data_IF_019441045971
#
_entry.id   IF_019441045971
#
_cell.length_a   1.000
_cell.length_b   1.000
_cell.length_c   1.000
_cell.angle_alpha   90.00
_cell.angle_beta   90.00
_cell.angle_gamma   90.00
#
_symmetry.space_group_name_H-M   'P 1'
#
loop_
_entity.id
_entity.type
_entity.pdbx_description
1 polymer ?
#
# COMPACT_ATOMS: atom_id res chain seq x y z
N UNK A 1 -8.80 27.52 3.07
CA UNK A 1 -8.84 27.92 4.62
C UNK A 1 -9.08 26.29 5.58
N UNK A 2 -7.82 26.30 6.44
CA UNK A 2 -7.81 24.93 7.23
C UNK A 2 -9.42 25.04 8.37
N UNK A 3 -10.05 24.18 8.45
CA UNK A 3 -11.37 23.74 9.24
C UNK A 3 -10.77 23.95 10.56
N UNK A 4 -11.82 24.31 11.47
CA UNK A 4 -10.75 24.63 12.83
C UNK A 4 -10.84 23.16 13.46
N UNK A 5 -11.35 22.04 13.50
CA UNK A 5 -11.00 20.91 14.23
C UNK A 5 -10.09 20.30 13.80
N UNK A 6 -9.72 20.22 12.40
CA UNK A 6 -8.10 20.16 12.28
C UNK A 6 -6.94 20.91 12.49
N UNK A 7 -7.68 22.50 12.88
CA UNK A 7 -6.59 23.29 13.66
C UNK A 7 -6.46 23.12 14.98
N UNK A 8 -7.49 22.72 15.76
CA UNK A 8 -7.38 22.30 16.83
C UNK A 8 -6.53 21.19 17.17
N UNK A 9 -6.63 19.91 16.59
CA UNK A 9 -5.70 18.74 16.41
C UNK A 9 -4.23 19.38 16.21
N UNK A 10 -4.03 20.51 15.29
CA UNK A 10 -2.49 20.99 14.97
C UNK A 10 -2.00 21.56 16.52
N UNK A 11 -2.64 22.54 16.92
CA UNK A 11 -2.24 23.49 18.01
C UNK A 11 -2.23 22.85 18.94
N UNK A 12 -2.69 21.39 19.49
CA UNK A 12 -2.82 20.58 20.95
C UNK A 12 -1.36 19.49 20.42
N UNK A 13 -0.56 19.16 19.37
CA UNK A 13 0.59 18.64 19.12
C UNK A 13 1.47 18.65 20.06
N UNK A 14 2.09 19.86 20.94
CA UNK A 14 2.79 20.30 21.97
C UNK A 14 2.46 19.26 23.34
N UNK A 15 0.86 18.94 23.80
CA UNK A 15 0.40 18.00 24.53
C UNK A 15 0.86 16.59 24.27
N UNK A 16 0.82 16.77 22.97
CA UNK A 16 0.80 14.83 22.42
C UNK A 16 2.38 14.59 22.86
N UNK A 17 3.49 15.31 22.00
CA UNK A 17 4.74 15.48 22.56
C UNK A 17 5.30 15.21 24.08
N UNK A 18 4.60 16.05 24.94
CA UNK A 18 5.34 16.14 26.10
C UNK A 18 4.88 14.74 27.01
N UNK A 19 3.68 14.49 26.31
CA UNK A 19 2.75 13.07 27.08
C UNK A 19 3.88 12.33 26.78
N UNK A 20 4.00 11.87 25.45
CA UNK A 20 4.68 10.09 24.74
C UNK A 20 6.33 11.18 25.13
N UNK A 21 7.02 11.82 25.50
CA UNK A 21 8.14 12.08 26.31
C UNK A 21 7.98 11.67 27.20
N UNK A 22 7.11 11.64 28.08
CA UNK A 22 7.25 11.16 29.54
C UNK A 22 6.78 10.20 29.75
N UNK A 23 5.73 9.28 28.98
CA UNK A 23 5.60 8.23 29.21
C UNK A 23 6.53 7.12 28.82
N UNK A 24 7.68 7.97 27.03
CA UNK A 24 8.34 6.96 26.83
C UNK A 24 9.91 6.49 27.74
N UNK A 25 10.17 7.80 28.69
CA UNK A 25 11.60 7.69 29.42
C UNK A 25 10.93 7.17 31.42
N UNK A 26 9.85 6.59 31.28
CA UNK A 26 9.14 6.22 32.77
C UNK A 26 8.86 5.27 32.65
N UNK A 27 7.79 4.70 31.98
CA UNK A 27 7.24 3.68 32.35
C UNK A 27 7.00 2.70 30.45
N UNK A 28 7.43 3.74 29.40
CA UNK A 28 7.06 2.87 27.85
C UNK A 28 5.79 3.31 27.65
N UNK A 29 6.01 3.73 25.96
CA UNK A 29 4.89 4.39 25.66
C UNK A 29 3.78 2.86 25.31
N UNK A 30 2.81 2.77 24.39
CA UNK A 30 1.95 2.06 24.15
C UNK A 30 2.95 1.51 22.99
N UNK A 31 3.13 2.17 22.07
CA UNK A 31 4.29 1.64 20.84
C UNK A 31 5.55 1.08 21.12
N UNK A 32 6.36 1.40 22.23
CA UNK A 32 8.02 0.71 23.14
C UNK A 32 7.12 -0.28 23.86
N UNK A 33 6.16 -0.95 25.09
CA UNK A 33 5.70 -1.69 25.09
C UNK A 33 5.35 -2.92 24.15
N UNK A 34 4.77 -2.70 22.58
CA UNK A 34 4.58 -3.85 22.34
C UNK A 34 4.98 -4.14 21.05
N UNK A 35 6.07 -3.60 20.50
CA UNK A 35 6.90 -3.72 19.28
C UNK A 35 8.05 -3.03 19.57
N UNK A 36 9.34 -4.09 19.27
CA UNK A 36 10.39 -4.15 19.61
C UNK A 36 11.45 -3.02 18.52
N UNK A 37 10.29 -2.33 17.22
CA UNK A 37 11.07 -1.00 16.28
C UNK A 37 10.91 0.18 17.40
N UNK A 38 10.15 0.11 17.99
CA UNK A 38 9.77 1.58 18.94
C UNK A 38 10.80 1.70 20.36
N UNK A 39 11.34 0.88 20.80
CA UNK A 39 11.84 0.49 22.17
C UNK A 39 13.24 1.68 22.44
N UNK A 40 13.80 1.89 21.26
CA UNK A 40 15.27 2.96 21.11
C UNK A 40 15.10 3.84 20.41
N UNK A 41 13.84 4.31 20.17
CA UNK A 41 13.25 5.16 19.06
C UNK A 41 12.31 6.07 19.54
N UNK A 42 12.69 7.26 20.98
CA UNK A 42 11.74 8.25 20.90
C UNK A 42 10.91 8.92 19.68
N UNK A 43 12.03 8.96 18.43
CA UNK A 43 11.41 9.50 17.04
C UNK A 43 10.64 8.83 16.66
N UNK A 44 10.44 7.68 16.36
CA UNK A 44 9.25 6.83 16.24
C UNK A 44 8.22 6.61 17.09
N UNK A 45 8.20 6.49 18.34
CA UNK A 45 7.30 7.07 19.28
C UNK A 45 6.73 8.28 19.22
N UNK A 46 7.48 9.64 19.26
CA UNK A 46 6.36 10.72 18.50
C UNK A 46 6.11 11.16 17.37
N UNK A 47 6.76 10.46 16.25
CA UNK A 47 6.09 10.38 14.90
C UNK A 47 4.76 10.03 14.87
N UNK A 48 5.25 8.84 14.86
CA UNK A 48 3.50 8.05 15.08
C UNK A 48 2.32 7.87 16.25
N UNK A 49 2.91 8.68 17.07
CA UNK A 49 1.70 9.62 18.42
C UNK A 49 1.10 10.64 17.54
N UNK A 50 2.06 11.71 16.94
CA UNK A 50 1.43 12.70 16.20
C UNK A 50 0.79 12.38 15.08
N UNK A 51 1.14 11.59 14.48
CA UNK A 51 0.60 10.87 12.98
C UNK A 51 -1.00 10.34 13.76
N UNK A 52 -0.87 9.65 14.30
CA UNK A 52 -2.20 9.10 15.19
C UNK A 52 -2.62 10.18 15.80
N UNK A 53 -2.61 11.29 16.42
CA UNK A 53 -3.37 12.49 16.74
C UNK A 53 -3.68 13.05 15.65
N UNK A 54 -3.23 13.35 14.73
CA UNK A 54 -4.07 14.17 13.60
C UNK A 54 -4.69 13.39 12.53
N UNK A 55 -4.74 12.12 12.85
CA UNK A 55 -5.13 11.34 11.78
C UNK A 55 -6.95 11.36 11.98
N UNK A 56 -7.79 10.68 11.25
CA UNK A 56 -9.38 10.75 11.05
C UNK A 56 -10.11 11.97 10.82
N UNK A 57 -11.24 12.03 10.82
CA UNK A 57 -11.90 13.35 10.66
C UNK A 57 -11.87 14.03 9.39
N UNK A 58 -10.78 13.20 8.35
CA UNK A 58 -10.29 13.76 7.20
C UNK A 58 -11.33 15.13 6.37
N UNK A 59 -11.00 15.77 6.55
CA UNK A 59 -11.32 16.97 4.57
C UNK A 59 -10.53 16.89 3.68
N UNK A 60 -11.34 16.70 2.76
CA UNK A 60 -10.23 17.21 1.27
C UNK A 60 -9.27 18.22 1.24
N UNK A 61 -10.11 19.52 1.64
CA UNK A 61 -9.61 20.48 1.67
C UNK A 61 -8.34 20.69 2.31
N UNK A 62 -8.04 19.94 3.74
CA UNK A 62 -7.28 20.33 4.34
C UNK A 62 -6.21 19.56 4.30
N UNK A 63 -6.56 18.47 3.51
CA UNK A 63 -5.05 17.23 3.26
C UNK A 63 -4.51 17.76 1.82
N UNK A 64 -5.87 18.74 1.16
CA UNK A 64 -5.10 19.51 0.10
C UNK A 64 -3.87 20.41 0.41
N UNK A 65 -4.06 20.96 1.32
CA UNK A 65 -3.10 22.34 2.06
C UNK A 65 -2.27 21.77 2.98
N UNK A 66 -2.31 20.79 3.31
CA UNK A 66 -1.40 20.18 4.87
C UNK A 66 -0.48 19.11 4.55
N UNK A 67 -0.82 18.17 2.95
CA UNK A 67 -0.36 17.02 3.61
C UNK A 67 -0.02 16.55 1.30
N UNK A 68 -0.51 17.50 0.52
CA UNK A 68 -0.38 17.14 -0.58
C UNK A 68 1.02 17.45 -1.48
N UNK A 69 1.90 16.75 -1.81
CA UNK A 69 2.59 17.72 -2.60
C UNK A 69 2.84 16.48 -3.94
N UNK A 70 3.29 17.08 -5.23
CA UNK A 70 3.56 16.49 -6.20
C UNK A 70 4.28 15.22 -6.11
N UNK A 71 4.19 14.17 -6.54
CA UNK A 71 5.41 13.03 -6.90
C UNK A 71 6.77 13.64 -7.16
N UNK A 72 6.70 14.43 -8.22
CA UNK A 72 7.82 15.04 -9.37
C UNK A 72 8.35 15.69 -7.98
N UNK A 73 8.17 16.36 -7.17
CA UNK A 73 9.14 17.12 -6.12
C UNK A 73 9.44 16.17 -5.14
N UNK A 74 8.70 15.34 -4.47
CA UNK A 74 9.11 13.88 -3.83
C UNK A 74 10.20 12.94 -4.31
N UNK A 75 10.44 12.89 -6.02
CA UNK A 75 11.40 12.64 -6.42
C UNK A 75 12.86 13.59 -6.80
N UNK A 76 12.21 14.93 -6.86
CA UNK A 76 13.24 15.89 -6.84
C UNK A 76 14.21 16.04 -5.54
N UNK A 77 13.43 15.91 -4.45
CA UNK A 77 13.75 15.94 -3.23
C UNK A 77 14.98 14.54 -2.56
N UNK A 78 14.57 13.63 -3.16
CA UNK A 78 15.24 12.43 -2.74
C UNK A 78 16.71 12.03 -4.50
N UNK A 79 16.31 12.74 -5.11
CA UNK A 79 17.36 12.67 -6.31
C UNK A 79 18.70 11.84 -6.04
N UNK A 80 19.41 12.96 -5.48
CA UNK A 80 20.71 13.10 -5.27
C UNK A 80 21.06 12.42 -3.72
N UNK A 81 20.05 11.75 -3.05
CA UNK A 81 19.99 10.91 -1.85
C UNK A 81 21.16 9.88 -1.97
N UNK A 82 21.75 9.45 -1.20
CA UNK A 82 22.21 8.53 -0.78
C UNK A 82 21.85 7.25 -1.44
N UNK A 83 20.83 7.16 -0.62
CA UNK A 83 19.42 5.84 -0.95
C UNK A 83 19.38 5.40 -2.48
N UNK A 84 18.84 6.86 -2.98
CA UNK A 84 18.53 6.31 -4.59
C UNK A 84 19.48 7.04 -5.41
N UNK A 85 20.66 8.12 -5.37
CA UNK A 85 21.43 7.90 -6.29
C UNK A 85 22.24 7.01 -6.91
N UNK A 86 22.02 5.76 -6.57
CA UNK A 86 22.86 4.52 -6.96
C UNK A 86 21.59 3.61 -8.00
N UNK A 87 20.30 4.08 -7.55
CA UNK A 87 19.26 3.41 -8.36
C UNK A 87 19.17 3.99 -9.76
N UNK A 88 19.09 3.15 -10.84
CA UNK A 88 18.95 3.10 -12.17
C UNK A 88 17.57 4.06 -12.46
N UNK A 89 17.22 5.04 -13.37
CA UNK A 89 16.18 5.54 -14.03
C UNK A 89 15.17 6.57 -13.13
N UNK A 90 15.87 6.58 -11.40
CA UNK A 90 15.47 6.95 -10.45
C UNK A 90 14.24 8.39 -10.60
N UNK A 91 13.03 8.58 -10.62
CA UNK A 91 12.21 9.70 -10.87
C UNK A 91 11.61 9.69 -12.49
N UNK A 92 12.28 8.88 -13.37
CA UNK A 92 11.82 8.95 -14.11
C UNK A 92 10.33 8.30 -15.16
N UNK A 93 9.63 9.31 -15.64
CA UNK A 93 8.54 8.37 -15.95
C UNK A 93 8.51 7.07 -16.86
N UNK A 94 7.87 5.97 -16.45
CA UNK A 94 7.36 4.80 -17.94
C UNK A 94 6.56 5.24 -18.10
N UNK A 95 5.31 5.49 -17.44
CA UNK A 95 3.96 6.09 -18.67
C UNK A 95 2.77 7.25 -17.90
N UNK A 96 1.84 7.55 -18.13
CA UNK A 96 1.01 8.62 -17.42
C UNK A 96 1.85 9.26 -15.83
N UNK A 97 1.19 7.38 -15.03
CA UNK A 97 1.07 7.19 -13.87
C UNK A 97 2.21 6.46 -12.90
N UNK A 98 3.04 5.34 -13.96
CA UNK A 98 4.36 4.85 -13.80
C UNK A 98 5.41 5.71 -13.57
N UNK A 99 6.07 5.67 -12.21
CA UNK A 99 7.24 6.24 -12.34
C UNK A 99 8.22 5.05 -11.88
N UNK A 100 9.70 5.02 -12.14
CA UNK A 100 10.52 4.30 -11.64
C UNK A 100 11.31 4.72 -10.36
N UNK A 101 11.72 3.73 -9.28
CA UNK A 101 12.78 3.48 -7.96
C UNK A 101 13.70 2.87 -9.02
N UNK A 102 13.53 2.47 -9.25
CA UNK A 102 14.68 1.33 -10.09
C UNK A 102 14.73 0.74 -11.25
N UNK A 103 15.49 1.01 -12.44
CA UNK A 103 14.95 -0.18 -13.87
C UNK A 103 16.26 -0.41 -13.96
N UNK A 104 15.61 -2.39 -14.01
CA UNK A 104 16.68 -3.07 -14.31
C UNK A 104 17.06 -3.32 -15.71
N UNK A 105 18.44 -3.80 -16.10
CA UNK A 105 18.97 -3.89 -17.05
C UNK A 105 17.48 -4.76 -18.07
N UNK A 106 17.45 -5.87 -17.58
CA UNK A 106 16.39 -6.53 -18.12
C UNK A 106 15.28 -6.40 -17.87
N UNK A 107 14.29 -6.57 -19.18
CA UNK A 107 12.38 -6.27 -18.90
C UNK A 107 11.70 -7.34 -18.28
N UNK A 108 12.57 -8.60 -17.71
CA UNK A 108 11.83 -9.29 -17.03
C UNK A 108 10.73 -9.47 -15.64
N UNK A 109 11.19 -8.92 -15.25
CA UNK A 109 10.70 -8.87 -13.70
C UNK A 109 10.00 -7.48 -13.17
N UNK A 110 9.13 -7.01 -13.16
CA UNK A 110 8.73 -5.35 -12.67
C UNK A 110 7.70 -5.80 -11.14
N UNK A 111 8.26 -5.34 -9.99
CA UNK A 111 8.02 -4.87 -9.00
C UNK A 111 6.64 -3.68 -8.74
N UNK A 112 5.41 -3.43 -9.13
CA UNK A 112 4.85 -2.18 -8.98
C UNK A 112 3.94 -1.93 -7.47
N UNK A 113 5.06 -0.69 -6.75
CA UNK A 113 4.11 -0.35 -5.45
C UNK A 113 3.07 0.33 -5.73
N UNK A 114 2.03 -0.30 -4.92
CA UNK A 114 0.70 0.86 -5.24
C UNK A 114 1.06 1.02 -3.79
N UNK A 115 0.83 2.85 -3.22
CA UNK A 115 0.79 3.58 -2.00
C UNK A 115 -0.37 3.24 -1.00
N UNK A 116 -0.45 3.13 -0.16
CA UNK A 116 -1.57 3.30 0.63
C UNK A 116 -2.10 5.35 0.94
N UNK A 117 -2.93 5.04 2.25
CA UNK A 117 -3.71 6.59 2.34
C UNK A 117 -4.99 6.68 1.90
N UNK A 118 -5.78 5.55 2.16
CA UNK A 118 -6.83 5.95 1.99
C UNK A 118 -7.54 6.52 0.59
N UNK A 119 -6.77 6.27 -0.49
CA UNK A 119 -7.35 6.89 -2.05
C UNK A 119 -7.04 8.66 -1.48
N UNK A 120 -7.30 9.28 -0.67
CA UNK A 120 -7.12 10.55 -0.25
C UNK A 120 -5.77 11.21 -0.75
N UNK A 121 -4.49 10.41 -0.12
CA UNK A 121 -3.18 10.83 0.48
C UNK A 121 -2.53 10.17 -0.46
N UNK A 122 -1.13 11.25 -0.82
CA UNK A 122 -0.16 10.87 -1.99
C UNK A 122 0.45 10.32 -1.06
N UNK A 123 1.78 9.59 -1.78
CA UNK A 123 2.87 8.85 -1.72
C UNK A 123 3.77 9.93 -0.81
N UNK A 124 4.18 8.94 0.27
CA UNK A 124 4.76 9.57 1.40
C UNK A 124 6.21 9.85 1.14
N UNK A 125 7.27 10.09 2.00
CA UNK A 125 8.71 10.13 2.12
C UNK A 125 8.79 8.88 2.63
N UNK A 126 8.09 8.38 3.66
CA UNK A 126 8.34 6.99 4.06
C UNK A 126 8.39 5.69 3.07
N UNK A 127 6.98 5.97 2.54
CA UNK A 127 6.74 5.11 1.08
C UNK A 127 7.57 4.51 0.06
N UNK A 128 7.97 5.80 -0.10
CA UNK A 128 9.58 6.42 -1.14
C UNK A 128 10.62 5.94 -0.68
N UNK A 129 10.98 6.10 0.38
CA UNK A 129 12.41 5.19 1.22
C UNK A 129 12.04 3.91 1.38
N UNK A 130 11.05 3.27 1.57
CA UNK A 130 10.69 2.00 1.58
C UNK A 130 10.81 1.53 0.49
N UNK A 131 10.36 2.11 -1.09
CA UNK A 131 10.50 1.47 -2.25
C UNK A 131 11.81 1.51 -2.67
N UNK A 132 12.50 2.22 -1.98
CA UNK A 132 14.04 2.26 -2.78
C UNK A 132 14.80 1.42 -1.79
N UNK A 133 14.81 1.43 0.08
CA UNK A 133 15.59 0.67 0.51
C UNK A 133 15.44 -0.66 0.45
N UNK A 134 13.70 -1.02 -0.44
CA UNK A 134 13.50 -2.82 -1.03
C UNK A 134 14.71 -3.41 -1.48
N UNK A 135 14.85 -2.38 -2.73
CA UNK A 135 16.34 -2.77 -3.70
C UNK A 135 17.38 -3.28 -2.83
N UNK A 136 17.55 -2.95 -1.94
CA UNK A 136 18.86 -3.13 -1.20
C UNK A 136 18.16 -4.20 -0.22
N UNK A 137 17.41 -4.65 0.18
CA UNK A 137 16.87 -5.82 0.71
C UNK A 137 17.13 -7.28 -0.34
N UNK A 138 16.58 -6.92 -1.38
CA UNK A 138 16.88 -8.31 -1.66
C UNK A 138 18.02 -8.98 -1.82
N UNK A 139 17.83 -10.27 -2.75
CA UNK A 139 19.13 -10.98 -2.96
C UNK A 139 20.23 -10.45 -4.39
N UNK A 140 21.13 -10.73 -4.31
CA UNK A 140 22.28 -9.86 -5.64
C UNK A 140 21.34 -10.93 -7.11
N UNK A 141 20.87 -11.81 -7.03
CA UNK A 141 20.01 -12.35 -8.23
C UNK A 141 18.57 -11.61 -8.01
N UNK A 142 17.80 -11.34 -7.25
CA UNK A 142 16.44 -10.80 -7.52
C UNK A 142 16.63 -9.12 -7.45
N UNK A 143 17.40 -8.23 -7.00
CA UNK A 143 17.78 -7.09 -6.96
C UNK A 143 18.43 -6.79 -8.66
N UNK A 144 19.39 -7.87 -8.81
CA UNK A 144 19.92 -7.40 -10.34
C UNK A 144 18.67 -7.41 -11.49
N UNK A 145 18.17 -7.91 -11.46
CA UNK A 145 16.94 -8.66 -12.11
C UNK A 145 15.34 -8.06 -12.04
N UNK A 146 15.17 -7.47 -11.28
CA UNK A 146 13.99 -6.83 -10.38
C UNK A 146 13.81 -5.33 -10.76
N UNK A 147 13.25 -5.10 -11.98
CA UNK A 147 12.89 -2.64 -11.81
C UNK A 147 11.51 -2.84 -10.51
N UNK A 148 11.50 -1.76 -10.06
CA UNK A 148 10.66 -1.39 -8.97
C UNK A 148 10.32 -0.20 -9.71
N UNK A 149 8.80 0.04 -9.74
CA UNK A 149 7.91 1.17 -9.74
C UNK A 149 7.07 1.21 -8.87
N UNK A 150 6.94 2.80 -8.87
CA UNK A 150 5.74 3.23 -8.17
C UNK A 150 4.42 3.54 -8.78
N UNK A 151 3.28 3.49 -8.72
CA UNK A 151 1.99 4.29 -8.95
C UNK A 151 1.64 5.49 -8.75
N UNK A 152 1.76 6.91 -9.47
CA UNK A 152 0.59 7.67 -8.96
C UNK A 152 -0.15 7.73 -9.32
N UNK A 153 -1.44 7.39 -8.72
CA UNK A 153 -2.69 6.98 -9.31
C UNK A 153 -3.25 8.54 -8.53
N UNK A 154 -4.58 8.58 -8.98
CA UNK A 154 -5.52 9.81 -9.25
C UNK A 154 -5.87 9.70 -7.73
N UNK A 155 -5.97 10.90 -7.10
CA UNK A 155 -6.18 10.97 -5.37
C UNK A 155 -7.98 11.75 -5.29
N UNK A 156 -8.45 11.17 -4.74
CA UNK A 156 -10.27 11.79 -4.20
C UNK A 156 -10.10 12.72 -3.64
N UNK A 157 -8.91 13.39 -3.38
CA UNK A 157 -8.78 15.33 -2.41
C UNK A 157 -9.04 15.88 -4.12
N UNK A 158 -9.14 15.48 -5.34
CA UNK A 158 -9.21 16.06 -6.19
C UNK A 158 -10.36 15.67 -6.66
N UNK A 159 -11.67 14.86 -6.10
CA UNK A 159 -12.18 14.81 -6.61
C UNK A 159 -12.19 13.31 -7.92
N UNK A 160 -11.13 12.39 -7.59
CA UNK A 160 -11.13 11.45 -8.68
C UNK A 160 -11.42 9.92 -7.73
N UNK A 161 -12.46 9.64 -8.03
CA UNK A 161 -13.46 8.47 -7.14
C UNK A 161 -13.17 7.29 -7.90
N UNK A 162 -13.88 6.45 -7.26
CA UNK A 162 -14.16 4.96 -7.98
C UNK A 162 -14.65 5.00 -9.47
N UNK A 163 -14.29 4.27 -10.17
CA UNK A 163 -13.82 3.00 -10.27
C UNK A 163 -11.76 4.46 -11.05
N UNK A 164 -11.66 5.64 -11.08
CA UNK A 164 -10.33 5.95 -11.65
C UNK A 164 -9.59 5.42 -11.09
N UNK A 165 -8.77 5.09 -9.94
CA UNK A 165 -7.83 4.47 -9.68
C UNK A 165 -7.14 3.11 -10.52
N UNK A 166 -8.49 2.50 -10.30
CA UNK A 166 -8.65 1.05 -10.93
C UNK A 166 -8.24 1.00 -12.33
N UNK A 167 -8.67 1.54 -13.15
CA UNK A 167 -8.63 1.98 -14.66
C UNK A 167 -7.15 2.48 -14.85
N UNK A 168 -6.65 3.05 -13.88
CA UNK A 168 -5.32 3.96 -14.07
C UNK A 168 -3.87 3.01 -13.73
N UNK A 169 -4.37 2.10 -13.24
CA UNK A 169 -3.35 0.94 -12.53
C UNK A 169 -3.68 -0.49 -13.65
N UNK A 170 -5.18 -0.31 -14.06
CA UNK A 170 -5.05 -1.53 -15.33
C UNK A 170 -4.07 -0.81 -17.05
N UNK A 171 -4.57 0.21 -17.18
CA UNK A 171 -3.87 0.56 -17.85
C UNK A 171 -2.09 0.87 -18.23
N UNK A 172 -1.71 0.92 -16.70
CA UNK A 172 -0.43 0.82 -16.35
C UNK A 172 0.37 -0.70 -16.37
N UNK A 173 -0.78 -1.55 -15.79
CA UNK A 173 -0.47 -2.90 -15.84
C UNK A 173 -0.39 -3.92 -17.76
N UNK A 174 -1.07 -2.66 -18.48
CA UNK A 174 -1.34 -3.35 -19.79
C UNK A 174 -0.09 -2.37 -20.46
N UNK A 175 0.54 -1.17 -20.18
CA UNK A 175 1.78 -0.54 -20.98
C UNK A 175 2.82 -1.40 -20.12
N UNK A 176 2.84 -1.96 -18.91
CA UNK A 176 4.23 -2.71 -18.71
C UNK A 176 4.18 -3.77 -19.44
N UNK A 177 2.89 -4.91 -20.18
CA UNK A 177 3.33 -6.18 -20.62
C UNK A 177 3.59 -5.92 -22.26
N UNK A 178 3.16 -4.90 -22.56
CA UNK A 178 3.35 -4.52 -24.08
C UNK A 178 4.72 -3.21 -23.98
N UNK A 179 4.91 -3.16 -23.37
CA UNK A 179 6.63 -2.61 -23.07
C UNK A 179 7.65 -3.90 -22.48
N UNK A 180 7.02 -4.98 -22.63
CA UNK A 180 7.69 -6.12 -22.86
C UNK A 180 8.15 -7.00 -21.42
N UNK A 181 7.65 -6.88 -20.53
CA UNK A 181 7.81 -6.82 -18.47
C UNK A 181 6.63 -8.38 -19.15
N UNK A 182 6.92 -9.50 -18.42
CA UNK A 182 6.86 -10.66 -18.61
C UNK A 182 6.38 -11.24 -17.15
N UNK A 183 6.66 -10.52 -16.04
CA UNK A 183 6.57 -10.47 -14.33
C UNK A 183 5.82 -9.91 -13.71
N UNK A 184 5.02 -9.18 -14.05
CA UNK A 184 4.66 -8.03 -12.93
C UNK A 184 3.92 -8.15 -12.02
N UNK A 185 4.36 -8.07 -10.66
CA UNK A 185 4.16 -8.62 -9.46
C UNK A 185 3.46 -7.00 -8.42
N UNK A 186 3.22 -7.26 -7.68
CA UNK A 186 2.32 -6.15 -6.86
C UNK A 186 2.92 -6.14 -5.50
N UNK A 187 3.12 -5.15 -4.91
CA UNK A 187 2.91 -4.56 -3.73
C UNK A 187 2.49 -3.73 -3.04
N UNK A 188 2.19 -3.68 -2.21
CA UNK A 188 0.74 -2.41 -1.40
C UNK A 188 0.72 -2.53 -0.65
N UNK A 189 0.31 -1.22 0.40
CA UNK A 189 0.45 -0.58 1.71
C UNK A 189 -1.08 -0.20 2.49
N UNK A 190 -2.53 -1.00 2.58
CA UNK A 190 -3.76 -0.50 3.22
C UNK A 190 -4.34 -0.67 1.64
N UNK A 191 -4.77 1.06 0.95
CA UNK A 191 -5.64 1.09 -0.29
C UNK A 191 -4.70 0.96 -1.54
N UNK A 192 -3.64 0.53 -1.23
CA UNK A 192 -2.79 0.21 -2.18
C UNK A 192 -3.00 -1.48 -2.67
N UNK A 193 -3.02 -2.75 -1.32
CA UNK A 193 -3.51 -3.80 -1.75
C UNK A 193 -5.19 -4.05 -2.17
N UNK A 194 -5.78 -3.29 -2.08
CA UNK A 194 -7.09 -3.30 -2.21
C UNK A 194 -7.20 -2.57 -4.05
N UNK A 195 -6.29 -2.14 -4.20
CA UNK A 195 -5.90 -1.44 -5.86
C UNK A 195 -5.63 -3.01 -6.47
N UNK A 196 -4.16 -3.58 -5.84
CA UNK A 196 -3.56 -4.70 -6.72
C UNK A 196 -4.60 -5.62 -6.55
N UNK A 197 -5.43 -6.61 -5.67
CA UNK A 197 -6.87 -7.19 -5.47
C UNK A 197 -7.21 -6.66 -6.73
N UNK A 198 -7.90 -5.61 -6.56
CA UNK A 198 -8.44 -5.21 -7.65
C UNK A 198 -8.41 -5.32 -8.87
N UNK A 199 -7.23 -5.07 -9.65
CA UNK A 199 -6.63 -5.74 -10.84
C UNK A 199 -6.46 -6.65 -11.15
N UNK A 200 -6.05 -7.68 -9.64
CA UNK A 200 -5.69 -9.20 -10.42
C UNK A 200 -7.41 -9.82 -10.48
N UNK A 201 -8.19 -9.02 -9.22
CA UNK A 201 -9.45 -9.77 -10.30
C UNK A 201 -10.23 -9.30 -11.30
N UNK A 202 -9.72 -8.38 -11.75
CA UNK A 202 -10.10 -7.26 -12.99
C UNK A 202 -9.99 -8.30 -14.03
N UNK A 203 -7.98 -8.65 -13.93
CA UNK A 203 -7.79 -9.50 -15.05
C UNK A 203 -8.34 -11.35 -15.15
N UNK A 204 -8.67 -11.53 -14.12
CA UNK A 204 -9.48 -12.83 -13.76
C UNK A 204 -11.00 -12.82 -14.47
N UNK A 205 -11.74 -11.83 -14.21
CA UNK A 205 -13.14 -11.70 -14.25
C UNK A 205 -13.40 -10.76 -15.39
N UNK A 206 -12.56 -10.91 -16.65
CA UNK A 206 -13.03 -9.35 -17.30
C UNK A 206 -14.03 -8.94 -17.69
N UNK A 207 -15.45 -10.02 -17.77
CA UNK A 207 -16.43 -9.98 -18.07
C UNK A 207 -17.07 -9.06 -16.86
N UNK A 208 -16.93 -9.33 -15.93
CA UNK A 208 -17.53 -8.63 -14.71
C UNK A 208 -17.13 -7.24 -14.86
N UNK A 209 -15.92 -6.87 -14.49
CA UNK A 209 -15.08 -5.84 -14.37
C UNK A 209 -15.61 -4.59 -15.87
N UNK A 210 -15.69 -5.66 -17.43
CA UNK A 210 -16.26 -4.79 -18.41
C UNK A 210 -17.79 -4.38 -17.79
N UNK A 211 -18.67 -5.54 -17.44
CA UNK A 211 -20.42 -4.61 -16.82
C UNK A 211 -20.13 -3.67 -16.35
N UNK A 212 -19.23 -4.05 -15.07
CA UNK A 212 -19.17 -2.91 -13.97
C UNK A 212 -18.70 -1.62 -14.86
N UNK A 213 -18.00 -1.37 -15.45
CA UNK A 213 -17.06 0.08 -16.24
C UNK A 213 -18.39 0.69 -17.38
N UNK A 214 -19.66 -0.25 -17.69
CA UNK A 214 -20.90 0.31 -18.40
C UNK A 214 -21.41 1.47 -17.68
N UNK A 215 -21.12 1.47 -16.36
CA UNK A 215 -21.38 2.30 -15.33
C UNK A 215 -20.95 3.52 -15.29
N UNK A 216 -19.83 3.61 -15.81
CA UNK A 216 -18.55 4.60 -15.92
C UNK A 216 -18.39 5.00 -17.14
N UNK A 217 -19.37 5.57 -18.66
CA UNK A 217 -19.04 5.90 -19.91
C UNK A 217 -17.61 6.16 -20.23
N UNK A 218 -17.09 7.67 -19.27
CA UNK A 218 -15.97 8.29 -19.41
C UNK A 218 -14.37 7.30 -19.31
N UNK A 219 -14.57 6.08 -19.15
CA UNK A 219 -13.43 5.11 -19.31
C UNK A 219 -13.76 4.42 -19.99
N UNK A 220 -13.20 4.83 -21.56
CA UNK A 220 -13.25 3.46 -22.76
C UNK A 220 -13.07 1.98 -22.37
N UNK A 221 -13.41 1.39 -21.69
CA UNK A 221 -13.49 0.28 -21.06
C UNK A 221 -14.11 -1.29 -22.01
N UNK A 222 -13.55 -1.95 -22.32
CA UNK A 222 -14.09 -2.89 -23.13
C UNK A 222 -14.03 -4.28 -23.58
N UNK A 223 -13.59 -5.20 -24.26
CA UNK A 223 -13.55 -6.13 -24.04
C UNK A 223 -12.21 -6.34 -24.78
N UNK A 224 -11.55 -5.47 -25.57
CA UNK A 224 -10.18 -4.90 -26.34
C UNK A 224 -9.31 -4.29 -25.71
N UNK A 225 -9.48 -3.94 -24.29
CA UNK A 225 -8.58 -3.33 -23.12
C UNK A 225 -8.11 -4.62 -23.18
N UNK A 226 -8.60 -5.84 -22.83
CA UNK A 226 -7.86 -7.05 -22.35
C UNK A 226 -7.39 -7.88 -23.26
N UNK A 227 -7.36 -7.57 -25.10
CA UNK A 227 -6.17 -8.13 -25.67
C UNK A 227 -5.28 -7.70 -26.50
N UNK A 228 -4.04 -8.40 -25.96
CA UNK A 228 -2.96 -7.82 -26.48
C UNK A 228 -2.71 -8.14 -28.20
N UNK A 229 -2.94 -9.05 -28.56
CA UNK A 229 -3.47 -9.51 -30.35
C UNK A 229 -4.60 -10.46 -30.30
N UNK A 230 -4.79 -10.91 -31.36
CA UNK A 230 -5.94 -11.58 -31.80
C UNK A 230 -5.79 -13.04 -31.06
N UNK A 231 -4.82 -13.52 -30.47
CA UNK A 231 -4.63 -14.97 -29.65
C UNK A 231 -4.73 -15.17 -28.27
N UNK A 232 -4.16 -13.63 -27.50
CA UNK A 232 -3.43 -13.50 -26.36
C UNK A 232 -4.61 -12.32 -25.37
N UNK A 233 -4.84 -12.32 -24.18
CA UNK A 233 -5.19 -11.83 -23.51
C UNK A 233 -4.02 -11.13 -22.30
N UNK A 234 -4.16 -9.93 -22.08
CA UNK A 234 -3.49 -9.83 -20.56
C UNK A 234 -3.20 -10.56 -19.47
N UNK A 235 -1.91 -11.04 -19.37
CA UNK A 235 -1.93 -12.24 -18.11
C UNK A 235 -2.04 -11.82 -16.78
N UNK A 236 -2.15 -12.77 -15.98
CA UNK A 236 -2.51 -12.65 -14.56
C UNK A 236 -1.15 -12.32 -14.02
N UNK A 237 -1.29 -11.06 -12.76
CA UNK A 237 0.16 -10.69 -12.08
C UNK A 237 0.97 -12.15 -11.51
N UNK A 238 2.37 -11.61 -11.77
CA UNK A 238 2.97 -12.88 -10.94
C UNK A 238 2.71 -13.27 -9.36
N UNK A 239 2.77 -12.29 -8.65
CA UNK A 239 2.62 -12.01 -7.50
C UNK A 239 1.97 -11.23 -6.64
N UNK A 240 1.32 -11.37 -5.42
CA UNK A 240 0.83 -10.08 -4.67
C UNK A 240 1.24 -10.11 -3.15
N UNK A 241 1.70 -8.88 -3.13
CA UNK A 241 2.49 -8.80 -1.73
C UNK A 241 1.51 -7.73 -0.92
N UNK A 242 0.66 -8.28 0.33
CA UNK A 242 -0.47 -7.38 0.66
C UNK A 242 -0.12 -6.71 2.26
N UNK A 243 0.27 -5.78 2.54
CA UNK A 243 0.51 -5.22 3.65
C UNK A 243 -0.87 -4.65 4.03
N UNK A 244 -0.99 -4.76 5.21
CA UNK A 244 -2.42 -4.61 6.11
C UNK A 244 -3.56 -4.14 4.62
N UNK A 245 -4.31 -4.81 4.70
CA UNK A 245 -4.94 -4.70 3.20
C UNK A 245 -6.66 -3.89 3.50
N UNK A 246 -6.81 -2.85 2.91
CA UNK A 246 -8.10 -2.23 3.79
C UNK A 246 -9.18 -2.96 2.68
N UNK A 247 -9.56 -3.64 2.86
CA UNK A 247 -10.79 -4.50 1.89
C UNK A 247 -12.15 -3.84 2.06
N UNK A 248 -12.89 -3.24 2.99
CA UNK A 248 -13.95 -2.79 3.35
C UNK A 248 -14.01 -1.56 3.16
N UNK A 249 -14.33 -0.65 2.06
CA UNK A 249 -13.52 0.96 2.65
C UNK A 249 -14.94 1.62 3.18
N UNK A 250 -16.12 0.95 3.05
CA UNK A 250 -17.41 1.92 3.57
C UNK A 250 -18.30 0.97 4.75
N UNK A 251 -16.91 0.44 5.29
CA UNK A 251 -17.57 -0.76 6.89
C UNK A 251 -16.65 0.09 7.97
N UNK A 252 -17.22 0.56 8.56
CA UNK A 252 -16.07 0.67 10.10
C UNK A 252 -15.48 -0.44 10.78
N UNK A 253 -14.29 -0.21 11.08
CA UNK A 253 -13.97 -1.24 11.94
C UNK A 253 -14.54 -1.61 13.07
N UNK A 254 -14.51 -2.74 13.76
CA UNK A 254 -14.72 -3.28 15.05
C UNK A 254 -14.09 -2.89 16.45
N UNK A 255 -14.37 -1.69 17.19
CA UNK A 255 -13.16 -1.11 17.99
C UNK A 255 -13.89 -1.29 19.49
N UNK A 256 -13.51 -1.70 20.26
CA UNK A 256 -11.90 -3.05 20.46
C UNK A 256 -12.47 -3.97 19.33
N UNK A 257 -10.85 -4.90 18.68
CA UNK A 257 -10.92 -5.72 17.59
C UNK A 257 -11.76 -6.90 18.54
N UNK A 258 -11.93 -7.86 17.34
CA UNK A 258 -12.57 -9.35 17.86
C UNK A 258 -11.82 -10.12 18.60
N UNK A 259 -10.67 -9.59 19.33
CA UNK A 259 -9.14 -10.30 19.75
C UNK A 259 -9.30 -9.67 20.97
N UNK A 260 -9.60 -8.43 21.56
CA UNK A 260 -9.77 -7.38 22.45
C UNK A 260 -8.62 -6.81 22.81
N UNK A 261 -7.97 -6.73 21.72
CA UNK A 261 -6.25 -5.94 21.71
C UNK A 261 -6.58 -4.25 21.52
N UNK A 262 -5.45 -4.18 22.35
CA UNK A 262 -5.68 -2.45 22.22
C UNK A 262 -4.71 -1.66 20.96
N UNK A 263 -6.05 -1.39 20.03
CA UNK A 263 -5.49 -0.21 18.68
C UNK A 263 -5.05 0.64 18.79
N UNK A 264 -5.10 1.61 20.13
CA UNK A 264 -4.34 2.95 20.49
C UNK A 264 -3.07 2.82 20.09
N UNK A 265 -3.06 4.38 18.88
CA UNK A 265 -1.69 4.68 17.99
C UNK A 265 -2.17 4.02 17.17
N UNK A 266 -2.44 3.06 16.39
CA UNK A 266 -2.76 2.58 14.62
C UNK A 266 -3.10 3.41 13.93
N UNK A 267 -2.38 3.54 12.64
CA UNK A 267 -2.91 4.39 11.79
C UNK A 267 -3.99 3.82 10.72
N UNK A 268 -4.93 2.91 10.84
CA UNK A 268 -6.44 2.91 10.34
C UNK A 268 -7.05 3.14 10.72
N UNK A 269 -7.83 3.58 9.42
CA UNK A 269 -8.92 4.12 9.68
C UNK A 269 -10.12 3.84 10.46
N UNK A 270 -10.68 4.51 11.48
CA UNK A 270 -11.80 4.16 12.47
C UNK A 270 -13.38 4.08 11.95
N UNK A 271 -13.55 5.01 10.88
CA UNK A 271 -14.45 5.43 10.56
C UNK A 271 -14.61 5.18 8.80
N UNK A 272 -15.75 5.88 7.92
CA UNK A 272 -15.91 5.68 6.48
C UNK A 272 -15.44 6.93 5.89
N UNK A 273 -15.12 7.54 6.21
CA UNK A 273 -14.99 8.91 5.74
C UNK A 273 -13.82 8.71 4.46
N UNK A 274 -13.02 7.66 4.68
CA UNK A 274 -12.19 7.87 3.43
C UNK A 274 -12.75 7.13 2.47
N UNK A 275 -13.82 6.00 2.81
CA UNK A 275 -14.80 5.11 1.87
C UNK A 275 -15.43 5.62 1.38
N UNK A 276 -16.50 7.21 1.83
CA UNK A 276 -17.21 7.73 1.45
C UNK A 276 -16.48 8.74 0.31
N UNK A 277 -15.35 9.08 0.58
CA UNK A 277 -14.56 9.73 -0.75
C UNK A 277 -13.98 9.42 -1.70
N UNK A 278 -14.01 8.19 -1.75
CA UNK A 278 -13.96 6.98 -2.52
C UNK A 278 -14.90 6.41 -3.45
N UNK A 279 -15.90 6.43 -2.31
CA UNK A 279 -17.27 6.08 -3.01
C UNK A 279 -17.69 6.89 -4.56
N UNK A 280 -17.67 8.22 -3.72
CA UNK A 280 -17.88 9.49 -4.18
C UNK A 280 -19.73 8.97 -4.25
N UNK A 281 -20.65 9.55 -5.06
CA UNK A 281 -22.04 9.61 -5.48
C UNK A 281 -22.19 8.16 -5.99
N UNK A 282 -21.05 6.77 -6.17
CA UNK A 282 -21.23 5.62 -6.72
C UNK A 282 -22.63 4.97 -6.04
N UNK A 283 -23.47 3.79 -6.73
CA UNK A 283 -23.85 3.18 -5.38
C UNK A 283 -23.09 1.48 -5.46
N UNK A 284 -23.02 1.29 -3.82
CA UNK A 284 -22.14 0.76 -3.36
C UNK A 284 -22.79 -1.10 -3.83
N UNK A 285 -23.77 -0.71 -4.09
CA UNK A 285 -24.21 -2.24 -4.55
C UNK A 285 -24.02 -2.84 -6.31
N UNK A 286 -23.53 -1.55 -6.87
CA UNK A 286 -23.36 -2.03 -8.08
C UNK A 286 -22.08 -2.04 -8.26
N UNK A 287 -21.10 -1.88 -7.51
CA UNK A 287 -19.38 -1.86 -7.29
C UNK A 287 -18.66 -2.70 -6.36
N UNK A 288 -20.17 -3.53 -5.54
CA UNK A 288 -19.87 -4.00 -4.26
C UNK A 288 -18.53 -5.21 -4.22
N UNK A 289 -18.24 -6.10 -5.00
CA UNK A 289 -17.81 -7.27 -5.43
C UNK A 289 -16.22 -6.23 -6.13
N UNK A 290 -16.53 -5.45 -6.13
CA UNK A 290 -14.78 -5.15 -7.16
C UNK A 290 -14.37 -3.21 -5.57
N UNK A 291 -14.91 -3.50 -4.60
CA UNK A 291 -14.82 -2.69 -3.38
C UNK A 291 -15.09 -2.89 -2.37
N UNK A 292 -15.87 -3.83 -2.02
CA UNK A 292 -15.96 -4.58 -0.62
C UNK A 292 -15.59 -6.19 -0.56
N UNK A 293 -14.27 -6.56 -0.94
CA UNK A 293 -13.68 -7.48 -1.10
C UNK A 293 -14.37 -8.70 0.01
N UNK A 294 -14.79 -8.37 1.74
CA UNK A 294 -15.02 -9.14 2.39
C UNK A 294 -16.89 -9.95 2.23
N UNK A 295 -17.35 -9.15 0.85
CA UNK A 295 -18.75 -9.28 0.71
C UNK A 295 -18.45 -10.21 -0.59
N UNK A 296 -17.66 -10.86 -0.71
CA UNK A 296 -17.13 -11.86 -1.81
C UNK A 296 -16.81 -13.31 -1.58
N UNK A 297 -17.06 -14.42 -3.03
CA UNK A 297 -16.78 -16.13 -1.93
C UNK A 297 -15.61 -16.25 -2.70
N UNK A 298 -14.49 -17.35 -2.80
CA UNK A 298 -14.26 -18.13 -3.50
C UNK A 298 -14.20 -18.22 -4.89
N UNK A 299 -15.13 -18.97 -4.86
CA UNK A 299 -15.39 -20.38 -5.92
C UNK A 299 -16.20 -18.75 -6.76
N UNK A 300 -16.88 -17.78 -6.78
CA UNK A 300 -17.13 -17.10 -7.92
C UNK A 300 -16.18 -15.65 -7.86
N UNK A 301 -15.26 -15.33 -7.15
CA UNK A 301 -14.54 -14.21 -7.21
C UNK A 301 -12.97 -14.49 -7.38
N UNK A 302 -12.66 -15.83 -6.80
CA UNK A 302 -11.08 -15.37 -6.73
C UNK A 302 -10.56 -16.96 -7.12
N UNK A 303 -11.11 -17.89 -7.39
CA UNK A 303 -10.52 -19.00 -7.80
C UNK A 303 -9.98 -19.34 -9.41
N UNK A 304 -10.22 -18.26 -10.15
CA UNK A 304 -9.49 -17.69 -11.42
C UNK A 304 -8.21 -16.57 -11.17
N UNK A 305 -8.07 -16.23 -9.85
CA UNK A 305 -7.13 -14.89 -9.77
C UNK A 305 -6.26 -15.95 -9.17
N UNK A 306 -4.95 -16.22 -10.28
CA UNK A 306 -3.99 -17.35 -10.33
C UNK A 306 -2.53 -17.15 -8.89
N UNK A 307 -2.25 -15.65 -8.65
CA UNK A 307 -1.65 -15.60 -7.50
C UNK A 307 -2.14 -16.02 -6.36
N UNK A 308 -3.41 -15.71 -6.16
CA UNK A 308 -3.93 -16.41 -4.78
C UNK A 308 -3.80 -17.78 -4.88
N UNK A 309 -4.09 -18.32 -5.86
CA UNK A 309 -4.09 -19.94 -6.01
C UNK A 309 -2.92 -21.01 -6.09
N UNK A 310 -1.39 -20.66 -6.75
CA UNK A 310 -0.65 -21.33 -7.06
C UNK A 310 0.55 -20.33 -6.02
N UNK A 311 -0.07 -20.17 -5.13
CA UNK A 311 1.22 -19.78 -3.47
C UNK A 311 1.98 -18.40 -4.00
N UNK A 312 1.42 -17.82 -4.84
CA UNK A 312 2.43 -16.49 -4.57
C UNK A 312 1.64 -14.70 -4.16
N UNK A 313 0.59 -15.42 -3.19
CA UNK A 313 0.48 -14.43 -2.46
C UNK A 313 0.93 -14.35 -1.10
N UNK A 314 0.90 -13.09 -0.33
CA UNK A 314 1.51 -12.86 1.27
C UNK A 314 0.57 -11.85 1.49
N UNK A 315 0.11 -11.92 2.67
CA UNK A 315 -0.49 -11.01 3.66
C UNK A 315 0.52 -10.91 4.87
N UNK A 316 0.54 -9.39 5.21
CA UNK A 316 1.94 -8.94 6.62
C UNK A 316 0.40 -8.19 6.99
N UNK A 317 0.50 -8.26 8.38
CA UNK A 317 -0.98 -7.11 9.30
C UNK A 317 0.14 -7.04 10.62
N UNK A 318 -0.38 -5.97 11.33
CA UNK A 318 0.20 -5.76 12.77
C UNK A 318 -0.75 -6.41 13.38
N UNK A 319 -0.51 -6.53 14.86
CA UNK A 319 -1.25 -7.42 15.32
C UNK A 319 -2.66 -6.63 16.13
N UNK A 320 -2.35 -5.04 16.18
CA UNK A 320 -3.08 -3.98 17.02
C UNK A 320 -3.53 -3.49 15.86
N UNK A 321 -3.89 -3.75 14.26
CA UNK A 321 -4.62 -2.52 13.66
C UNK A 321 -6.41 -3.11 13.82
N UNK A 322 -6.34 -1.88 13.52
CA UNK A 322 -8.27 -1.40 13.69
C UNK A 322 -9.10 -2.63 12.22
N UNK A 323 -8.21 -2.36 11.25
CA UNK A 323 -8.69 -3.20 10.00
C UNK A 323 -8.49 -4.77 10.16
N UNK A 324 -7.19 -5.43 10.98
CA UNK A 324 -7.30 -6.28 10.93
C UNK A 324 -8.65 -7.25 10.61
N UNK A 325 -9.44 -7.84 11.66
CA UNK A 325 -10.60 -8.28 11.65
C UNK A 325 -11.11 -8.55 10.08
N UNK A 326 -11.09 -7.35 9.46
CA UNK A 326 -11.52 -7.31 7.80
C UNK A 326 -10.31 -8.49 7.13
N UNK A 327 -9.25 -7.88 7.26
CA UNK A 327 -8.07 -8.94 6.70
C UNK A 327 -8.32 -10.38 6.63
N UNK A 328 -8.34 -10.94 7.82
CA UNK A 328 -8.80 -12.32 8.37
C UNK A 328 -10.43 -12.71 7.47
N UNK A 329 -11.08 -11.84 7.42
CA UNK A 329 -12.63 -12.71 7.24
C UNK A 329 -11.80 -12.61 5.61
N UNK A 330 -11.36 -11.40 4.51
CA UNK A 330 -10.60 -11.74 3.72
C UNK A 330 -10.04 -12.67 3.37
N UNK A 331 -8.97 -13.07 4.01
CA UNK A 331 -8.09 -14.25 3.95
C UNK A 331 -8.39 -15.40 3.99
N UNK A 332 -9.51 -15.64 5.25
CA UNK A 332 -10.41 -16.92 5.33
C UNK A 332 -11.51 -17.08 4.07
N UNK A 333 -11.83 -16.11 3.37
CA UNK A 333 -12.32 -16.09 1.83
C UNK A 333 -11.65 -16.34 0.56
N UNK A 334 -10.44 -15.94 0.78
CA UNK A 334 -9.57 -16.16 -0.37
C UNK A 334 -8.58 -17.32 -0.38
N UNK A 335 -7.97 -17.88 0.78
CA UNK A 335 -7.09 -18.90 1.26
C UNK A 335 -8.27 -20.67 1.19
N UNK A 336 -8.92 -20.73 0.41
CA UNK A 336 -9.71 -22.01 0.33
C UNK A 336 -9.00 -22.95 -0.28
N UNK A 337 -7.39 -22.62 -0.88
CA UNK A 337 -6.44 -23.87 -1.07
C UNK A 337 -5.71 -24.07 -0.14
N UNK A 338 -4.77 -23.04 0.67
CA UNK A 338 -4.32 -22.95 1.74
C UNK A 338 -2.49 -22.41 1.27
N UNK A 339 -2.86 -21.68 -0.03
CA UNK A 339 -1.83 -21.50 -0.77
C UNK A 339 -1.02 -19.81 0.03
N UNK A 340 -2.08 -19.34 0.43
CA UNK A 340 -1.60 -17.80 1.17
C UNK A 340 -0.18 -18.04 2.25
N UNK A 341 0.72 -16.83 2.30
CA UNK A 341 1.17 -16.76 3.52
C UNK A 341 0.94 -15.80 3.87
N UNK A 342 0.63 -15.97 5.04
CA UNK A 342 -0.10 -14.82 6.53
C UNK A 342 1.02 -14.85 7.42
N UNK A 343 1.34 -13.46 7.73
CA UNK A 343 2.06 -12.96 8.92
C UNK A 343 1.37 -12.06 9.26
N UNK A 344 1.77 -11.99 10.94
CA UNK A 344 1.61 -10.90 12.06
C UNK A 344 2.37 -10.75 12.50
N UNK A 345 2.96 -9.25 12.69
CA UNK A 345 3.71 -8.44 13.51
C UNK A 345 3.03 -8.10 14.47
N UNK A 346 3.64 -9.05 15.87
CA UNK A 346 3.47 -9.19 17.10
C UNK A 346 3.62 -7.48 17.57
N UNK A 347 2.41 -6.62 18.05
CA UNK A 347 2.62 -5.53 18.38
C UNK A 347 2.54 -4.19 17.88
N UNK A 348 2.53 -5.26 15.98
CA UNK A 348 2.65 -3.86 14.72
C UNK A 348 1.41 -3.55 14.50
N UNK A 349 1.24 -1.91 13.56
CA UNK A 349 0.36 -1.27 13.73
C UNK A 349 0.52 -1.07 12.22
N UNK A 350 -0.82 -0.68 11.64
CA UNK A 350 -1.36 -0.71 10.36
C UNK A 350 0.06 0.10 9.33
N UNK A 351 0.10 -0.98 8.07
CA UNK A 351 1.05 -0.44 7.24
C UNK A 351 2.83 -0.43 7.68
N UNK A 352 3.16 -1.24 9.35
CA UNK A 352 4.30 -0.94 9.90
C UNK A 352 5.38 -1.46 8.72
N UNK A 353 5.57 -2.04 7.90
CA UNK A 353 6.84 -1.69 6.56
C UNK A 353 7.27 -0.72 6.26
N UNK A 354 5.70 0.37 5.98
CA UNK A 354 5.89 1.10 5.05
C UNK A 354 5.89 2.84 5.99
N UNK A 355 5.64 3.06 7.47
CA UNK A 355 5.65 3.78 8.21
C UNK A 355 6.36 3.40 9.22
N UNK A 356 6.85 2.16 9.65
CA UNK A 356 7.71 1.98 10.92
C UNK A 356 9.26 1.51 10.60
N UNK A 357 9.30 0.34 9.69
CA UNK A 357 10.59 -0.34 9.39
C UNK A 357 11.44 0.87 8.38
N UNK A 358 10.64 1.44 7.32
CA UNK A 358 11.04 2.37 6.63
C UNK A 358 11.95 3.14 6.91
N UNK A 359 11.76 3.97 8.60
CA UNK A 359 11.97 4.97 8.81
C UNK A 359 13.55 4.85 9.67
N UNK A 360 14.10 3.63 9.68
CA UNK A 360 15.23 3.92 9.89
C UNK A 360 16.11 3.53 8.85
N UNK A 361 15.95 4.32 7.57
CA UNK A 361 16.73 3.56 6.20
C UNK A 361 16.58 5.57 5.93
N UNK A 362 15.77 6.62 6.50
CA UNK A 362 15.53 7.78 6.51
C UNK A 362 17.09 8.12 6.93
N UNK A 363 17.46 9.22 6.20
CA UNK A 363 19.11 10.56 6.10
C UNK A 363 20.21 9.05 6.04
N UNK A 364 21.34 10.34 5.59
CA UNK A 364 22.73 9.43 5.19
C UNK A 364 23.12 8.35 5.95
N UNK A 365 22.36 8.10 7.31
CA UNK A 365 23.14 6.99 7.82
C UNK A 365 22.42 5.90 7.43
N UNK A 366 20.35 6.34 7.23
CA UNK A 366 20.21 4.95 7.00
C UNK A 366 20.19 4.84 5.60
N UNK A 367 20.30 5.32 4.52
CA UNK A 367 20.66 4.99 3.43
C UNK A 367 21.95 4.01 3.59
N UNK A 368 23.25 4.51 4.53
CA UNK A 368 24.16 3.43 4.25
C UNK A 368 23.89 2.21 4.98
N UNK A 369 22.71 2.36 5.70
CA UNK A 369 22.45 1.17 6.29
C UNK A 369 21.95 -0.16 5.45
N UNK A 370 20.87 0.41 4.49
CA UNK A 370 20.21 0.08 3.43
C UNK A 370 21.24 -0.60 1.92
N UNK A 371 22.11 0.31 2.12
CA UNK A 371 23.79 0.21 0.58
C UNK A 371 24.06 -1.24 1.42
N UNK A 372 24.43 -1.33 3.00
CA UNK A 372 25.15 -2.49 3.20
C UNK A 372 24.08 -3.44 2.81
N UNK A 373 23.19 -3.66 2.90
CA UNK A 373 21.98 -4.86 3.51
C UNK A 373 22.07 -5.01 4.79
N UNK A 374 22.33 -4.30 4.99
CA UNK A 374 21.45 -4.08 6.69
C UNK A 374 19.99 -4.13 7.02
N UNK A 375 19.27 -5.26 6.64
CA UNK A 375 17.87 -5.15 7.41
C UNK A 375 18.04 -6.54 8.54
N UNK A 376 18.98 -6.94 9.05
CA UNK A 376 18.76 -8.04 10.17
C UNK A 376 17.61 -8.30 10.82
N UNK A 377 17.37 -7.01 11.71
CA UNK A 377 16.69 -6.71 12.43
C UNK A 377 15.71 -6.03 12.35
N UNK A 378 14.94 -6.12 11.12
CA UNK A 378 13.62 -5.95 10.25
C UNK A 378 12.64 -7.44 10.14
N UNK A 379 11.49 -7.10 10.64
CA UNK A 379 10.67 -8.32 9.90
C UNK A 379 9.91 -8.25 8.61
N UNK A 380 9.05 -7.23 8.59
CA UNK A 380 8.44 -7.19 7.28
C UNK A 380 9.52 -6.73 5.65
N UNK A 381 10.63 -6.54 6.17
CA UNK A 381 11.19 -6.16 4.88
C UNK A 381 12.19 -7.50 4.53
N UNK A 382 12.23 -8.47 5.39
CA UNK A 382 13.04 -9.86 5.17
C UNK A 382 11.41 -10.55 4.91
N UNK A 383 10.72 -11.00 5.30
CA UNK A 383 9.51 -11.60 4.82
C UNK A 383 9.67 -11.01 3.13
N UNK A 384 9.22 -9.74 2.92
CA UNK A 384 9.23 -9.33 1.64
C UNK A 384 10.32 -9.59 0.61
N UNK A 385 11.37 -9.42 1.18
CA UNK A 385 12.99 -9.73 0.56
C UNK A 385 12.70 -11.40 0.26
N UNK A 386 12.43 -11.98 1.38
CA UNK A 386 12.16 -14.15 0.60
C UNK A 386 11.69 -14.09 -0.03
N UNK A 387 10.44 -13.63 0.10
CA UNK A 387 9.22 -14.13 -0.40
C UNK A 387 9.78 -14.28 -2.21
N UNK A 388 9.87 -12.71 -2.46
CA UNK A 388 10.45 -12.24 -3.74
C UNK A 388 11.49 -13.30 -4.45
N UNK A 389 12.77 -13.39 -3.15
CA UNK A 389 13.90 -14.03 -3.47
C UNK A 389 13.44 -15.88 -3.94
N UNK A 390 12.09 -16.55 -3.29
CA UNK A 390 12.18 -17.39 -3.71
C UNK A 390 11.45 -17.54 -4.89
N UNK A 391 10.90 -16.84 -5.58
CA UNK A 391 9.97 -17.10 -6.91
C UNK A 391 11.04 -16.36 -8.14
N UNK A 392 11.71 -16.73 -8.31
CA UNK A 392 13.14 -16.62 -9.64
C UNK A 392 12.24 -16.77 -10.75
#
# INVERSE_FOLDING_TARGET
MMSADFFLKVVTIPYIVARITFEYYTYGTPYSKTNNEFKNSLYKNLLLAIEYHVCGNYKKQDMKLVCYQPIEDLFAKYKSSLLTAQLNNFGTKFDEHGYWIHQAETKDNVLVYLHGGGYLLNLFDCQLVFAGALHYALDDHTQTNTSIMVLDYSLTMFDKVYPTQLYEALVNYKNLVVGGYKSISYIGDSAGTHLALGVARSLAYPHEIISQFTNFPEFNFSADFFKLNEQEQLPQPKSLILISPWVQPCTPPLVPNRRGINTWGDLGAEDITLGNFFLGNNNIHLINNFFTFTNTNFDEHWAKVEPINNGNTMIIVGEREVLRDSVDDLYEIINKLGTIEYYVEEGGIHAGLVYVESLDYYGDSGSKKAIRGDFNNKYAFNLVADFLSRRK
#
